data_IF_304903646253
#
_entry.id   IF_304903646253
#
_cell.length_a   1.000
_cell.length_b   1.000
_cell.length_c   1.000
_cell.angle_alpha   90.00
_cell.angle_beta   90.00
_cell.angle_gamma   90.00
#
_symmetry.space_group_name_H-M   'P 1'
#
loop_
_entity.id
_entity.type
_entity.pdbx_description
1 polymer ?
#
# COMPACT_ATOMS: atom_id res chain seq x y z
N UNK A 1 17.86 3.37 -7.71
CA UNK A 1 17.57 3.41 -6.41
C UNK A 1 16.51 2.57 -6.31
N UNK A 2 16.89 1.71 -5.37
CA UNK A 2 15.47 0.73 -4.89
C UNK A 2 14.79 1.35 -4.30
N UNK A 3 13.22 1.19 -4.41
CA UNK A 3 12.11 1.45 -3.81
C UNK A 3 11.31 0.13 -3.04
N UNK A 4 11.00 0.30 -1.93
CA UNK A 4 10.61 -0.74 -0.95
C UNK A 4 9.16 -0.75 -0.77
N UNK A 5 8.12 -1.94 -0.67
CA UNK A 5 7.06 -1.77 0.12
C UNK A 5 7.40 -1.98 1.52
N UNK A 6 6.77 -0.59 2.57
CA UNK A 6 6.29 -0.93 4.40
C UNK A 6 5.44 -0.74 4.35
N UNK A 7 4.97 -1.22 5.39
CA UNK A 7 3.55 -1.84 6.06
C UNK A 7 3.75 -0.86 7.09
N UNK A 8 2.42 -0.40 7.40
CA UNK A 8 2.64 0.48 8.84
C UNK A 8 2.28 -0.22 10.10
N UNK A 9 2.87 -0.38 10.76
CA UNK A 9 2.43 -1.24 12.45
C UNK A 9 2.29 -0.37 13.67
N UNK A 10 0.92 -0.46 14.25
CA UNK A 10 1.09 0.39 14.67
C UNK A 10 1.49 -0.48 16.20
N UNK A 11 1.78 0.54 17.82
CA UNK A 11 1.97 0.13 18.43
C UNK A 11 1.99 -1.06 19.44
N UNK A 12 0.78 -1.42 19.06
CA UNK A 12 0.53 -2.90 19.79
C UNK A 12 0.74 -3.97 18.44
N UNK A 13 1.83 -3.58 17.59
CA UNK A 13 2.57 -4.56 16.99
C UNK A 13 1.44 -4.86 15.83
N UNK A 14 0.16 -4.53 15.85
CA UNK A 14 -0.51 -4.74 14.47
C UNK A 14 -0.59 -4.54 13.18
N UNK A 15 -0.45 -5.22 12.09
CA UNK A 15 -0.27 -4.92 10.67
C UNK A 15 -1.56 -4.60 9.77
N UNK A 16 -2.33 -3.38 9.96
CA UNK A 16 -3.58 -3.54 9.70
C UNK A 16 -3.74 -3.93 8.07
N UNK A 17 -2.82 -3.47 7.47
CA UNK A 17 -2.65 -3.56 5.65
C UNK A 17 -2.56 -5.12 5.32
N UNK A 18 -1.33 -5.85 6.34
CA UNK A 18 -1.25 -7.10 6.30
C UNK A 18 -2.78 -8.03 6.62
N UNK A 19 -3.45 -7.70 8.29
CA UNK A 19 -4.70 -8.38 7.97
C UNK A 19 -5.96 -8.15 7.41
N UNK A 20 -5.31 -6.96 6.61
CA UNK A 20 -6.47 -6.84 5.31
C UNK A 20 -6.14 -7.68 3.71
N UNK A 21 -4.71 -7.90 3.36
CA UNK A 21 -4.81 -8.50 2.97
C UNK A 21 -5.08 -10.47 3.19
N UNK A 22 -4.65 -10.32 4.23
CA UNK A 22 -4.99 -11.82 4.24
C UNK A 22 -6.49 -12.09 4.43
N UNK A 23 -7.12 -11.19 4.90
CA UNK A 23 -8.83 -11.43 4.85
C UNK A 23 -9.51 -11.20 3.35
N UNK A 24 -8.64 -10.68 2.19
CA UNK A 24 -9.49 -11.21 1.15
C UNK A 24 -9.01 -11.93 0.39
N UNK A 25 -10.26 -12.54 -0.66
CA UNK A 25 -10.15 -13.28 -1.48
C UNK A 25 -8.93 -13.43 -2.40
N UNK A 26 -8.40 -14.44 -2.36
CA UNK A 26 -7.15 -14.59 -3.42
C UNK A 26 -7.17 -14.26 -4.29
N UNK A 27 -7.77 -13.91 -5.14
CA UNK A 27 -7.64 -13.16 -6.52
C UNK A 27 -7.78 -11.84 -6.05
N UNK A 28 -8.23 -11.08 -5.26
CA UNK A 28 -8.16 -9.81 -4.79
C UNK A 28 -6.85 -9.26 -3.95
N UNK A 29 -6.46 -10.63 -3.15
CA UNK A 29 -5.21 -10.48 -2.72
C UNK A 29 -3.83 -10.28 -3.53
N UNK A 30 -3.98 -11.24 -5.18
CA UNK A 30 -3.14 -10.81 -5.83
C UNK A 30 -2.68 -10.52 -6.50
N UNK A 31 -4.17 -9.90 -7.14
CA UNK A 31 -4.19 -8.26 -7.80
C UNK A 31 -3.42 -7.10 -6.57
N UNK A 32 -3.67 -7.15 -5.70
CA UNK A 32 -2.83 -5.72 -4.90
C UNK A 32 -1.72 -5.97 -4.68
N UNK A 33 -1.08 -7.61 -4.62
CA UNK A 33 0.20 -7.28 -4.11
C UNK A 33 0.85 -7.05 -5.57
N UNK A 34 0.22 -7.56 -7.15
CA UNK A 34 0.69 -7.06 -8.04
C UNK A 34 0.68 -5.85 -8.48
N UNK A 35 -0.35 -4.51 -7.82
CA UNK A 35 -0.13 -3.46 -8.11
C UNK A 35 0.79 -2.66 -7.10
N UNK A 36 1.15 -3.24 -5.95
CA UNK A 36 2.12 -3.00 -5.46
C UNK A 36 3.53 -3.23 -5.52
N UNK A 37 3.94 -4.19 -6.34
CA UNK A 37 5.24 -4.54 -7.06
C UNK A 37 5.07 -4.09 -8.39
N UNK A 38 4.31 -3.47 -9.11
CA UNK A 38 4.27 -2.96 -10.35
C UNK A 38 5.12 -0.89 -10.03
N UNK A 39 4.02 -0.92 -8.74
CA UNK A 39 4.69 0.78 -8.30
C UNK A 39 5.89 1.01 -7.44
N UNK A 40 6.63 -0.79 -6.60
CA UNK A 40 8.22 -1.02 -6.90
C UNK A 40 8.74 -0.50 -7.67
N UNK A 41 8.94 -1.41 -8.63
CA UNK A 41 9.10 -1.58 -10.21
C UNK A 41 9.23 0.27 -10.75
N UNK A 42 8.13 0.75 -10.78
CA UNK A 42 8.05 2.27 -11.52
C UNK A 42 7.36 2.74 -10.77
N UNK A 43 8.24 3.42 -9.63
CA UNK A 43 7.57 4.47 -8.22
C UNK A 43 7.08 5.79 -9.36
N UNK A 44 5.86 6.56 -8.67
CA UNK A 44 5.08 7.52 -8.94
C UNK A 44 6.34 8.86 -9.05
N UNK A 45 6.39 9.46 -10.47
CA UNK A 45 5.39 9.62 -11.63
C UNK A 45 5.08 9.05 -12.60
N UNK A 46 5.61 7.69 -12.87
CA UNK A 46 5.36 7.05 -14.31
C UNK A 46 4.74 6.39 -14.11
N UNK A 47 3.90 5.05 -12.77
CA UNK A 47 2.79 4.29 -12.86
C UNK A 47 1.77 5.19 -12.97
N UNK A 48 1.00 5.12 -14.13
CA UNK A 48 -0.34 5.57 -14.33
C UNK A 48 -1.70 4.23 -13.41
N UNK A 49 -1.41 3.44 -13.21
CA UNK A 49 -1.94 2.51 -12.40
C UNK A 49 -3.06 1.80 -12.93
N UNK A 50 -2.96 1.58 -14.31
CA UNK A 50 -4.05 0.70 -15.33
C UNK A 50 -5.80 0.96 -14.80
N UNK A 51 -6.42 2.43 -13.96
CA UNK A 51 -7.38 2.34 -13.33
C UNK A 51 -7.53 1.52 -11.63
N UNK A 52 -6.42 0.70 -11.30
CA UNK A 52 -6.35 0.38 -9.78
C UNK A 52 -5.51 1.09 -9.16
N UNK A 53 -4.84 1.94 -9.29
CA UNK A 53 -4.25 3.19 -8.90
C UNK A 53 -4.28 4.24 -8.67
N UNK A 54 -4.53 5.29 -7.91
CA UNK A 54 -5.25 6.55 -7.86
C UNK A 54 -4.66 7.67 -7.31
N UNK A 55 -4.02 8.65 -7.50
CA UNK A 55 -3.68 9.91 -6.69
C UNK A 55 -5.31 10.31 -5.50
N UNK A 56 -5.08 10.24 -4.74
CA UNK A 56 -5.86 11.12 -3.77
C UNK A 56 -5.54 12.74 -3.72
N UNK A 57 -6.36 13.26 -3.39
CA UNK A 57 -6.65 15.02 -3.77
C UNK A 57 -7.09 15.33 -2.72
N UNK A 58 -6.65 16.89 -2.63
CA UNK A 58 -7.79 17.74 -1.55
C UNK A 58 -6.76 17.49 -0.12
N UNK A 59 -7.31 16.88 1.21
CA UNK A 59 -6.68 17.00 2.43
C UNK A 59 -6.09 15.51 2.72
N UNK A 60 -6.23 14.91 1.53
CA UNK A 60 -5.44 13.18 1.05
C UNK A 60 -4.31 13.52 0.44
N UNK A 61 -3.90 14.55 -0.46
CA UNK A 61 -2.95 14.56 -1.04
C UNK A 61 -1.70 14.02 -0.66
N UNK A 62 -1.43 13.34 -1.94
CA UNK A 62 0.36 12.46 -1.44
C UNK A 62 -0.30 11.18 -0.89
N UNK A 63 -1.71 10.69 -0.54
CA UNK A 63 -2.12 9.25 -0.63
C UNK A 63 -2.17 8.99 -2.21
N UNK A 64 -2.17 7.36 -2.06
CA UNK A 64 -2.51 7.07 -3.06
C UNK A 64 -3.72 5.94 -2.63
N UNK A 65 -4.39 5.47 -3.69
CA UNK A 65 -5.43 4.31 -3.31
C UNK A 65 -5.25 2.96 -4.13
N UNK A 66 -5.13 2.44 -3.98
CA UNK A 66 -5.50 1.32 -4.65
C UNK A 66 -6.56 0.23 -4.84
N UNK A 67 -7.49 0.55 -6.55
CA UNK A 67 -8.45 -0.31 -6.15
C UNK A 67 -8.74 -1.52 -6.75
N UNK A 68 -9.69 -2.52 -5.60
CA UNK A 68 -9.62 -3.82 -6.55
C UNK A 68 -11.69 -4.21 -6.25
N UNK A 69 -12.53 -4.66 -7.61
CA UNK A 69 -13.61 -4.97 -7.19
C UNK A 69 -13.29 -6.21 -7.49
N UNK A 70 -13.73 -7.36 -6.13
CA UNK A 70 -13.89 -8.38 -5.83
C UNK A 70 -15.50 -9.24 -6.02
N UNK A 71 -15.30 -10.38 -5.34
CA UNK A 71 -16.52 -11.20 -5.79
C UNK A 71 -18.04 -10.41 -4.84
N UNK A 72 -19.12 -10.71 -5.48
CA UNK A 72 -20.11 -9.60 -5.05
C UNK A 72 -20.35 -8.30 -5.55
N UNK A 73 -19.25 -7.63 -6.35
CA UNK A 73 -19.12 -6.50 -6.02
C UNK A 73 -18.58 -5.88 -4.97
N UNK A 74 -17.90 -6.17 -4.63
CA UNK A 74 -17.58 -5.93 -3.11
C UNK A 74 -16.04 -4.96 -3.65
N UNK A 75 -16.09 -3.77 -3.39
CA UNK A 75 -15.13 -2.75 -3.10
C UNK A 75 -13.78 -3.00 -2.45
N UNK A 76 -12.41 -3.30 -2.54
CA UNK A 76 -11.52 -3.50 -1.73
C UNK A 76 -10.53 -2.06 -2.39
N UNK A 77 -10.33 -1.64 -0.51
CA UNK A 77 -9.27 -0.50 -1.32
C UNK A 77 -8.26 -0.15 -0.13
N UNK A 78 -6.93 -0.24 -0.64
CA UNK A 78 -5.72 -0.38 0.12
C UNK A 78 -5.16 1.20 -0.02
N UNK A 79 -5.05 1.95 0.75
CA UNK A 79 -4.44 3.48 0.98
C UNK A 79 -2.79 3.02 0.57
N UNK A 80 -2.31 3.89 0.55
CA UNK A 80 -0.68 3.84 0.63
C UNK A 80 -0.07 5.52 0.15
N UNK A 81 1.11 5.49 1.07
CA UNK A 81 1.85 7.31 0.92
C UNK A 81 3.12 6.54 -0.02
N UNK A 82 3.80 7.12 -1.00
CA UNK A 82 5.48 7.15 -0.67
C UNK A 82 6.11 8.53 -0.20
N UNK A 83 6.85 7.74 0.55
CA UNK A 83 8.24 8.58 1.16
C UNK A 83 9.72 8.20 0.93
N UNK A 84 10.28 9.44 0.45
CA UNK A 84 11.34 9.12 0.63
C UNK A 84 12.75 8.99 1.31
N UNK A 85 11.97 8.99 2.89
CA UNK A 85 12.72 8.87 3.81
C UNK A 85 12.73 7.89 3.92
N UNK A 86 14.26 6.97 4.65
CA UNK A 86 14.86 6.03 4.74
C UNK A 86 14.35 5.03 5.55
N UNK A 87 13.61 3.50 5.20
CA UNK A 87 13.05 2.88 6.51
C UNK A 87 13.98 2.87 7.19
N UNK A 88 13.53 3.16 8.96
CA UNK A 88 13.61 3.54 10.08
C UNK A 88 13.87 4.08 11.03
N UNK A 89 13.59 4.98 9.62
CA UNK A 89 13.61 6.82 10.47
C UNK A 89 12.44 7.03 11.20
N UNK A 90 11.36 6.27 11.39
CA UNK A 90 10.10 6.45 11.93
C UNK A 90 10.13 5.59 13.44
N UNK A 91 10.81 5.03 13.70
CA UNK A 91 11.13 3.92 14.89
C UNK A 91 11.08 4.87 15.91
N UNK A 92 11.02 5.88 15.69
CA UNK A 92 10.80 7.30 17.41
C UNK A 92 9.47 7.48 17.65
N UNK A 93 8.74 7.58 16.40
CA UNK A 93 6.92 8.02 16.50
C UNK A 93 6.23 7.00 16.90
N UNK A 94 6.52 5.47 17.47
CA UNK A 94 5.25 4.63 17.96
C UNK A 94 4.90 3.77 17.01
N UNK A 95 5.39 4.05 15.49
CA UNK A 95 4.74 3.04 14.54
C UNK A 95 6.61 2.78 13.73
N UNK A 96 5.76 1.44 13.94
CA UNK A 96 7.17 0.66 13.02
C UNK A 96 6.73 0.33 11.74
N UNK A 97 7.97 0.00 10.54
CA UNK A 97 7.46 -0.02 9.35
C UNK A 97 7.86 -1.77 9.43
N UNK A 98 7.00 -2.56 8.65
CA UNK A 98 7.64 -3.91 8.66
C UNK A 98 7.76 -4.13 7.07
N UNK A 99 8.68 -4.34 6.52
CA UNK A 99 8.95 -4.91 4.96
C UNK A 99 8.01 -5.59 4.98
N UNK A 100 8.15 -5.60 3.67
CA UNK A 100 7.82 -7.04 3.02
C UNK A 100 8.74 -7.98 2.85
N UNK A 101 8.89 -9.22 2.32
CA UNK A 101 9.68 -10.35 1.94
C UNK A 101 10.08 -9.91 1.10
#
# INVERSE_FOLDING_TARGET
>A
MEWGVVYYQQADGRVPAEAFLDSCPTKVEATILAVLEAVRAAPPPAFSGGGKWEAMHGTMAGYYEIRVTGPGRRHYRLFACSTTEPYGSWSTAGSTGRRSP
#
